data_IF_999853820863
#
_entry.id   IF_999853820863
#
_cell.length_a   1.000
_cell.length_b   1.000
_cell.length_c   1.000
_cell.angle_alpha   90.00
_cell.angle_beta   90.00
_cell.angle_gamma   90.00
#
_symmetry.space_group_name_H-M   'P 1'
#
loop_
_entity.id
_entity.type
_entity.pdbx_description
1 polymer ?
#
# COMPACT_ATOMS: atom_id res chain seq x y z
N UNK A 1 4.72 4.39 30.00
CA UNK A 1 5.56 3.65 28.72
C UNK A 1 5.05 2.93 27.95
N UNK A 2 5.48 3.26 26.21
CA UNK A 2 4.62 2.34 25.61
C UNK A 2 5.25 1.15 25.67
N UNK A 3 4.11 0.51 25.01
CA UNK A 3 4.73 -1.38 25.14
C UNK A 3 5.56 -1.10 23.64
N UNK A 4 6.49 -2.06 23.64
CA UNK A 4 7.38 -2.46 22.14
C UNK A 4 6.54 -2.78 21.06
N UNK A 5 5.27 -3.07 21.37
CA UNK A 5 4.32 -3.65 20.40
C UNK A 5 3.57 -2.13 19.76
N UNK A 6 2.83 -1.38 20.52
CA UNK A 6 2.46 0.30 20.43
C UNK A 6 3.22 0.94 19.68
N UNK A 7 4.93 0.70 19.81
CA UNK A 7 5.87 1.46 19.15
C UNK A 7 6.39 0.75 17.81
N UNK A 8 5.91 -0.16 17.71
CA UNK A 8 5.91 -0.99 16.19
C UNK A 8 5.04 -0.21 15.44
N UNK A 9 3.89 -0.20 15.63
CA UNK A 9 2.31 0.32 15.04
C UNK A 9 2.82 1.85 15.19
N UNK A 10 2.98 3.04 15.70
CA UNK A 10 3.88 4.13 15.66
C UNK A 10 4.27 4.31 14.77
N UNK A 11 5.49 3.20 14.41
CA UNK A 11 6.77 3.42 13.62
C UNK A 11 5.97 3.22 12.36
N UNK A 12 4.91 2.15 12.12
CA UNK A 12 4.49 1.52 11.06
C UNK A 12 3.69 2.77 10.35
N UNK A 13 2.73 3.30 11.28
CA UNK A 13 1.82 4.77 10.50
C UNK A 13 2.46 5.62 10.14
N UNK A 14 3.73 6.02 11.11
CA UNK A 14 4.42 6.98 10.45
C UNK A 14 5.19 6.79 9.02
N UNK A 15 6.22 6.18 9.11
CA UNK A 15 6.54 5.68 7.73
C UNK A 15 4.98 5.15 6.61
N UNK A 16 3.97 4.55 6.61
CA UNK A 16 3.18 4.82 6.16
C UNK A 16 2.62 6.13 5.37
N UNK A 17 2.70 7.21 6.20
CA UNK A 17 2.55 8.46 6.05
C UNK A 17 3.68 9.37 5.26
N UNK A 18 4.77 8.80 5.68
CA UNK A 18 6.04 8.81 4.91
C UNK A 18 6.13 8.56 3.17
N UNK A 19 5.26 7.17 3.41
CA UNK A 19 5.66 6.74 1.83
C UNK A 19 4.30 7.29 0.90
N UNK A 20 3.01 8.25 1.95
CA UNK A 20 2.11 8.93 0.97
C UNK A 20 2.38 9.60 0.27
N UNK A 21 3.56 10.84 1.18
CA UNK A 21 4.09 11.97 0.87
C UNK A 21 4.82 11.79 -0.11
N UNK A 22 5.57 10.55 0.19
CA UNK A 22 6.32 10.34 -1.48
C UNK A 22 5.42 9.91 -2.99
N UNK A 23 4.66 9.37 -2.40
CA UNK A 23 3.85 8.81 -3.33
C UNK A 23 2.86 9.83 -3.88
N UNK A 24 2.33 11.02 -3.16
CA UNK A 24 2.01 12.40 -4.00
C UNK A 24 2.92 12.97 -4.69
N UNK A 25 4.26 13.21 -4.08
CA UNK A 25 5.28 13.73 -4.49
C UNK A 25 5.75 13.72 -5.89
N UNK A 26 6.03 12.32 -6.32
CA UNK A 26 6.17 11.92 -7.47
C UNK A 26 4.89 11.81 -8.34
N UNK A 27 3.71 11.72 -7.79
CA UNK A 27 2.84 12.46 -8.60
C UNK A 27 2.58 13.23 -9.52
N UNK A 28 3.10 14.67 -8.44
CA UNK A 28 2.81 15.46 -8.78
C UNK A 28 4.23 16.40 -9.72
N UNK A 29 5.29 15.60 -9.54
CA UNK A 29 6.64 15.65 -10.64
C UNK A 29 6.53 15.53 -12.52
N UNK A 30 4.84 15.83 -12.65
CA UNK A 30 4.63 15.72 -13.94
C UNK A 30 5.62 14.86 -14.75
N UNK A 31 6.54 15.76 -15.91
CA UNK A 31 7.14 15.22 -16.94
C UNK A 31 8.23 14.04 -16.51
N UNK A 32 8.91 14.54 -14.97
CA UNK A 32 9.70 13.41 -14.28
C UNK A 32 9.03 11.68 -14.03
N UNK A 33 7.59 11.88 -13.91
CA UNK A 33 7.27 11.03 -13.33
C UNK A 33 6.93 9.81 -14.46
N UNK A 34 7.13 10.09 -15.45
CA UNK A 34 6.90 9.21 -16.85
C UNK A 34 8.07 8.37 -16.81
N UNK A 35 9.57 9.27 -16.72
CA UNK A 35 10.62 8.39 -16.78
C UNK A 35 10.76 7.47 -15.70
N UNK A 36 9.96 7.41 -14.97
CA UNK A 36 10.23 6.90 -13.13
C UNK A 36 9.24 5.46 -13.08
N UNK A 37 8.79 5.09 -14.52
CA UNK A 37 7.70 3.91 -14.55
C UNK A 37 8.80 2.74 -15.54
N UNK A 38 8.89 1.92 -14.82
CA UNK A 38 9.69 0.27 -15.59
C UNK A 38 8.36 -0.84 -15.87
N UNK A 39 8.49 -0.98 -17.18
CA UNK A 39 8.22 -2.03 -17.64
C UNK A 39 8.00 -3.24 -16.98
N UNK A 40 7.45 -4.33 -16.14
CA UNK A 40 7.65 -5.60 -15.81
C UNK A 40 7.05 -6.72 -17.38
N UNK A 41 8.38 -8.07 -17.22
CA UNK A 41 8.05 -8.65 -18.55
C UNK A 41 6.57 -9.25 -18.28
N UNK A 42 5.99 -8.69 -19.37
CA UNK A 42 4.32 -9.66 -19.60
C UNK A 42 4.62 -10.34 -19.06
N UNK A 43 3.37 -10.72 -18.34
CA UNK A 43 2.82 -12.05 -17.58
C UNK A 43 1.50 -12.60 -18.32
N UNK A 44 1.87 -13.69 -19.49
CA UNK A 44 1.26 -14.41 -20.38
C UNK A 44 0.12 -15.15 -19.48
N UNK A 45 -0.68 -14.78 -19.17
CA UNK A 45 -1.95 -15.97 -18.77
C UNK A 45 -3.11 -16.24 -19.07
N UNK A 46 -3.49 -16.80 -19.88
CA UNK A 46 -4.76 -17.32 -20.80
C UNK A 46 -5.09 -16.27 -21.91
N UNK A 47 -4.02 -16.15 -22.60
CA UNK A 47 -4.38 -15.35 -24.38
C UNK A 47 -4.93 -13.93 -23.65
N UNK A 48 -4.73 -13.42 -22.95
CA UNK A 48 -4.75 -11.63 -22.16
C UNK A 48 -3.24 -11.65 -21.87
N UNK A 49 -2.60 -10.52 -22.31
CA UNK A 49 -1.43 -10.01 -21.65
C UNK A 49 -1.52 -8.91 -20.69
N UNK A 50 -1.23 -9.44 -19.41
CA UNK A 50 -1.04 -8.29 -18.34
C UNK A 50 -0.24 -7.62 -18.61
N UNK A 51 0.22 -6.36 -18.60
CA UNK A 51 1.08 -5.30 -18.39
C UNK A 51 1.02 -4.95 -17.36
N UNK A 52 2.86 -5.15 -16.62
CA UNK A 52 3.10 -4.97 -15.09
C UNK A 52 4.14 -3.88 -14.65
N UNK A 53 3.73 -3.07 -14.00
CA UNK A 53 4.49 -1.94 -13.57
C UNK A 53 4.78 -2.05 -12.58
N UNK A 54 6.19 -1.21 -12.52
CA UNK A 54 7.38 -0.80 -10.83
C UNK A 54 7.46 0.37 -11.39
N UNK A 55 7.33 1.56 -10.28
CA UNK A 55 7.88 2.59 -10.20
C UNK A 55 9.18 2.95 -9.37
N UNK A 56 10.01 3.98 -9.66
CA UNK A 56 10.77 4.65 -8.73
C UNK A 56 10.34 4.70 -7.18
N UNK A 57 9.10 5.31 -7.20
CA UNK A 57 7.76 5.76 -6.04
C UNK A 57 7.61 4.39 -5.08
N UNK A 58 7.75 3.04 -5.82
CA UNK A 58 7.68 1.74 -4.92
C UNK A 58 8.98 1.00 -4.42
N UNK A 59 10.06 1.78 -4.99
CA UNK A 59 11.36 0.89 -4.90
C UNK A 59 11.82 2.20 -3.66
N UNK A 60 11.45 3.39 -3.88
CA UNK A 60 12.07 4.30 -2.93
C UNK A 60 10.89 4.30 -1.40
N UNK A 61 9.61 4.02 -1.78
CA UNK A 61 9.17 3.91 -0.57
C UNK A 61 9.22 2.31 0.16
N UNK A 62 9.25 1.23 -0.06
CA UNK A 62 10.15 0.26 0.13
C UNK A 62 11.15 0.12 0.78
N UNK A 63 11.99 0.59 0.30
CA UNK A 63 13.58 0.73 1.39
C UNK A 63 13.54 1.81 2.22
N UNK A 64 12.79 3.01 2.27
CA UNK A 64 12.43 3.55 3.59
C UNK A 64 11.49 2.70 4.23
N UNK A 65 10.79 2.34 4.14
CA UNK A 65 9.88 1.21 5.13
C UNK A 65 10.70 0.25 5.70
N UNK A 66 11.67 -0.25 5.24
CA UNK A 66 12.68 -1.36 5.31
C UNK A 66 13.82 -0.35 6.43
N UNK A 67 14.13 0.71 6.17
CA UNK A 67 15.18 1.50 6.97
C UNK A 67 14.72 2.11 8.39
N UNK A 68 13.41 2.33 8.12
CA UNK A 68 12.68 3.16 9.46
C UNK A 68 12.61 1.89 10.30
N UNK A 69 12.23 0.82 9.90
CA UNK A 69 11.80 -0.34 10.68
C UNK A 69 12.91 -1.04 11.30
N UNK A 70 14.30 -0.78 10.13
CA UNK A 70 15.40 -1.31 10.98
C UNK A 70 16.51 -0.61 11.85
N UNK A 71 15.76 0.61 11.83
CA UNK A 71 16.44 1.56 12.80
C UNK A 71 15.86 1.62 14.22
N UNK A 72 14.48 1.38 13.82
CA UNK A 72 13.73 1.21 15.55
C UNK A 72 13.76 0.04 16.24
N UNK A 73 13.72 -0.93 15.19
CA UNK A 73 13.69 -2.60 15.46
C UNK A 73 14.89 -3.45 15.06
N UNK A 74 15.78 -3.60 15.37
CA UNK A 74 17.05 -3.94 14.33
C UNK A 74 16.74 -5.53 14.42
N UNK A 75 15.99 -6.39 15.39
CA UNK A 75 15.55 -7.69 15.36
C UNK A 75 14.59 -7.96 13.91
N UNK A 76 13.86 -6.60 13.48
CA UNK A 76 12.70 -7.27 12.61
C UNK A 76 13.79 -7.19 11.07
N UNK A 77 15.14 -7.02 10.66
CA UNK A 77 15.57 -6.26 9.51
C UNK A 77 15.30 -7.70 8.62
N UNK A 78 15.79 -8.42 8.80
CA UNK A 78 16.01 -9.72 8.26
C UNK A 78 14.54 -10.24 7.96
N UNK A 79 13.43 -9.71 8.20
CA UNK A 79 12.06 -9.74 8.37
C UNK A 79 11.23 -9.13 7.66
N UNK A 80 11.65 -8.22 6.98
CA UNK A 80 10.91 -6.89 6.23
C UNK A 80 10.86 -7.65 4.56
N UNK A 81 10.14 -8.07 4.33
CA UNK A 81 9.52 -8.28 2.74
C UNK A 81 8.61 -7.43 2.38
N UNK A 82 8.30 -7.79 1.03
CA UNK A 82 8.00 -6.94 -0.02
C UNK A 82 7.56 -6.84 -1.17
N UNK A 83 6.99 -6.45 -2.05
CA UNK A 83 6.63 -6.61 -3.80
C UNK A 83 8.12 -6.49 -4.23
N UNK A 84 8.74 -5.76 -3.71
CA UNK A 84 9.76 -4.89 -4.81
C UNK A 84 11.03 -5.62 -4.01
N UNK A 85 11.81 -5.46 -5.57
CA UNK A 85 12.98 -5.37 -5.06
C UNK A 85 13.45 -4.15 -5.24
N UNK A 86 15.08 -3.89 -4.57
CA UNK A 86 15.33 -2.50 -4.32
C UNK A 86 16.88 -2.32 -5.59
N UNK A 87 15.91 -3.21 -6.73
CA UNK A 87 16.59 -2.58 -7.93
C UNK A 87 15.79 -1.55 -9.29
N UNK A 88 15.58 -0.78 -9.79
CA UNK A 88 15.39 -0.19 -10.38
C UNK A 88 15.91 0.15 -11.70
N UNK A 89 15.41 0.17 -13.17
CA UNK A 89 15.84 0.91 -14.25
C UNK A 89 14.81 1.70 -14.64
N UNK A 90 15.44 3.07 -15.09
CA UNK A 90 14.64 3.98 -15.71
C UNK A 90 14.36 3.51 -17.28
N UNK A 91 14.07 4.44 -18.27
CA UNK A 91 13.87 4.17 -19.58
C UNK A 91 14.51 4.51 -20.32
N UNK A 92 15.55 4.96 -19.79
CA UNK A 92 17.44 5.09 -20.62
C UNK A 92 17.75 4.18 -20.23
N UNK A 93 17.49 2.43 -19.92
CA UNK A 93 18.76 1.77 -19.00
C UNK A 93 19.22 1.87 -18.08
N UNK A 94 19.28 2.66 -17.44
CA UNK A 94 20.09 2.72 -16.46
C UNK A 94 19.64 1.99 -15.13
N UNK A 95 20.15 1.38 -14.67
CA UNK A 95 19.89 0.52 -13.43
C UNK A 95 21.00 1.09 -11.75
N UNK A 96 19.80 1.15 -11.74
CA UNK A 96 20.17 1.48 -9.73
C UNK A 96 19.98 0.75 -8.35
N UNK A 97 20.59 0.75 -7.81
CA UNK A 97 20.33 0.13 -6.15
C UNK A 97 20.07 0.94 -5.48
N UNK A 98 18.83 1.31 -4.97
CA UNK A 98 18.15 2.37 -4.24
C UNK A 98 18.41 1.84 -3.02
N UNK A 99 18.95 2.52 -2.09
CA UNK A 99 19.16 2.60 -0.54
C UNK A 99 19.33 3.91 0.12
N UNK A 100 18.92 3.52 1.35
CA UNK A 100 18.77 5.11 2.25
C UNK A 100 20.25 5.33 2.41
N UNK A 101 21.16 6.15 2.29
CA UNK A 101 22.17 6.66 2.73
C UNK A 101 22.53 7.12 4.34
N UNK A 102 23.28 7.49 4.78
CA UNK A 102 23.68 7.69 6.04
C UNK A 102 23.13 9.62 6.49
N UNK A 103 22.75 9.90 5.19
CA UNK A 103 22.19 11.42 5.50
C UNK A 103 21.29 11.93 3.93
N UNK A 104 20.88 12.95 3.47
CA UNK A 104 20.62 13.76 3.29
C UNK A 104 20.82 13.85 1.62
N UNK A 105 22.31 14.45 1.47
CA UNK A 105 23.04 15.01 1.12
C UNK A 105 23.60 13.49 0.04
N UNK A 106 24.04 12.38 0.54
CA UNK A 106 24.15 10.83 0.05
C UNK A 106 23.18 10.50 -1.07
N UNK A 107 21.52 11.00 -0.06
CA UNK A 107 20.65 9.90 -0.96
C UNK A 107 20.27 10.85 -2.23
N UNK A 108 20.13 12.20 -2.12
CA UNK A 108 20.05 12.94 -3.40
C UNK A 108 21.23 12.74 -4.06
N UNK A 109 22.41 12.57 -3.79
CA UNK A 109 23.20 12.26 -4.88
C UNK A 109 23.17 10.87 -5.56
N UNK A 110 23.12 10.09 -4.81
CA UNK A 110 22.10 8.54 -5.18
C UNK A 110 20.82 8.39 -6.24
N UNK A 111 19.72 9.15 -5.33
CA UNK A 111 18.89 9.89 -6.50
C UNK A 111 18.58 10.36 -7.67
N UNK A 112 19.81 11.22 -8.07
CA UNK A 112 19.53 12.24 -9.31
C UNK A 112 20.02 11.65 -10.09
N UNK A 113 21.36 10.41 -9.68
CA UNK A 113 21.69 9.71 -11.03
C UNK A 113 20.47 8.96 -11.72
N UNK A 114 19.39 8.77 -11.18
CA UNK A 114 17.99 7.86 -11.78
C UNK A 114 17.28 8.74 -12.29
N UNK A 115 17.13 10.15 -11.65
CA UNK A 115 16.30 10.82 -12.08
C UNK A 115 16.92 12.30 -13.18
N UNK A 116 17.72 11.67 -14.13
CA UNK A 116 18.67 12.00 -15.45
C UNK A 116 18.90 13.39 -15.07
N UNK A 117 19.49 13.86 -13.72
CA UNK A 117 19.86 14.61 -13.16
C UNK A 117 19.43 16.15 -12.48
N UNK A 118 18.22 15.57 -11.97
CA UNK A 118 16.91 16.26 -11.55
C UNK A 118 17.52 16.74 -9.78
N UNK A 119 18.49 17.39 -9.96
CA UNK A 119 18.65 17.75 -8.13
C UNK A 119 17.89 18.23 -7.33
N UNK A 120 16.91 18.51 -8.23
CA UNK A 120 15.98 19.50 -6.96
C UNK A 120 15.11 18.49 -6.47
N UNK A 121 14.55 17.50 -7.05
CA UNK A 121 13.57 16.49 -7.37
C UNK A 121 14.20 15.35 -6.36
N UNK A 122 15.50 14.56 -6.70
CA UNK A 122 16.47 14.31 -5.81
C UNK A 122 16.77 14.60 -4.33
N UNK A 123 16.77 15.45 -4.26
CA UNK A 123 16.68 16.53 -3.03
C UNK A 123 15.83 16.56 -2.14
N UNK A 124 14.71 16.83 -2.39
CA UNK A 124 13.22 16.63 -2.11
C UNK A 124 12.38 15.47 -1.72
N UNK A 125 12.83 14.20 -2.22
CA UNK A 125 12.41 13.07 -2.30
C UNK A 125 13.53 12.75 -0.96
N UNK A 126 14.86 13.18 -0.91
CA UNK A 126 15.77 12.56 0.03
C UNK A 126 15.70 13.44 0.88
N UNK A 127 14.91 14.76 1.68
CA UNK A 127 14.54 15.07 2.44
C UNK A 127 12.87 14.75 3.08
N UNK A 128 12.08 14.16 2.20
CA UNK A 128 11.32 13.72 3.21
C UNK A 128 11.45 11.89 3.08
N UNK A 129 12.49 11.33 2.76
CA UNK A 129 12.67 9.96 3.02
C UNK A 129 13.26 9.96 4.26
N UNK A 130 14.65 11.37 4.98
CA UNK A 130 14.90 11.67 6.17
C UNK A 130 14.22 12.51 6.79
N UNK A 131 12.86 12.49 6.23
CA UNK A 131 12.16 13.07 7.75
C UNK A 131 12.13 12.02 8.61
N UNK A 132 11.54 13.18 10.44
CA UNK A 132 11.17 12.60 11.34
C UNK A 132 9.87 12.96 11.64
N UNK A 133 8.88 13.40 10.80
CA UNK A 133 7.45 14.21 10.75
C UNK A 133 6.80 13.07 11.79
N UNK A 134 6.58 13.07 12.31
CA UNK A 134 5.73 12.01 13.44
C UNK A 134 4.28 12.71 13.04
N UNK A 135 3.47 11.97 12.36
CA UNK A 135 1.89 11.87 12.43
C UNK A 135 1.33 12.08 14.40
N UNK A 136 0.55 12.91 15.06
CA UNK A 136 0.31 13.36 15.92
C UNK A 136 -1.37 12.32 16.10
N UNK A 137 -0.68 11.09 16.53
CA UNK A 137 -2.25 10.81 16.66
C UNK A 137 -2.38 10.65 18.27
N UNK A 138 -3.32 10.73 19.02
CA UNK A 138 -3.42 10.93 20.18
C UNK A 138 -3.02 9.25 20.65
N UNK A 139 -2.25 9.04 22.10
CA UNK A 139 -2.06 8.26 22.18
C UNK A 139 -2.98 7.27 22.44
N UNK A 140 -4.77 7.36 22.72
CA UNK A 140 -5.69 6.90 22.86
C UNK A 140 -5.97 5.95 21.84
N UNK A 141 -5.93 6.58 20.69
CA UNK A 141 -6.35 5.98 19.10
C UNK A 141 -5.37 4.84 18.64
N UNK A 142 -4.35 4.29 19.68
CA UNK A 142 -3.29 3.53 19.26
C UNK A 142 -3.92 2.79 20.30
N UNK A 143 -4.32 1.66 20.52
CA UNK A 143 -4.68 0.44 21.65
C UNK A 143 -3.80 -0.15 22.15
N UNK A 144 -4.04 -0.74 23.12
CA UNK A 144 -2.24 -1.59 23.82
C UNK A 144 -2.43 -2.88 22.70
N UNK A 145 -1.52 -3.04 21.58
CA UNK A 145 -1.32 -4.04 21.39
C UNK A 145 -0.34 -4.49 22.21
N UNK A 146 -0.54 -6.24 22.73
CA UNK A 146 0.06 -6.97 23.64
C UNK A 146 0.10 -8.30 22.93
N UNK A 147 0.62 -9.30 23.32
CA UNK A 147 1.19 -10.93 23.66
C UNK A 147 1.70 -11.40 22.30
N UNK A 148 2.45 -10.53 21.78
CA UNK A 148 3.54 -11.44 20.52
C UNK A 148 4.76 -10.43 20.50
N UNK A 149 5.52 -11.66 20.73
CA UNK A 149 6.92 -11.58 20.78
C UNK A 149 7.66 -11.09 19.23
N UNK A 150 8.61 -9.84 19.33
CA UNK A 150 9.58 -9.34 17.99
C UNK A 150 10.01 -10.77 16.95
N UNK A 151 10.24 -11.30 18.25
CA UNK A 151 10.63 -13.28 17.36
C UNK A 151 10.47 -13.98 16.68
N UNK A 152 8.82 -13.26 17.10
CA UNK A 152 7.89 -13.97 16.07
C UNK A 152 7.10 -13.36 14.71
N UNK A 153 7.60 -12.10 14.72
CA UNK A 153 6.95 -11.02 13.77
C UNK A 153 8.23 -11.10 12.46
N UNK A 154 6.99 -10.92 11.24
CA UNK A 154 7.83 -10.45 10.11
C UNK A 154 6.95 -9.42 9.48
N UNK A 155 7.11 -8.55 8.26
CA UNK A 155 6.57 -7.99 7.92
C UNK A 155 6.31 -8.02 6.41
N UNK A 156 5.12 -8.19 5.92
CA UNK A 156 5.00 -7.45 4.40
C UNK A 156 4.39 -6.18 3.83
N UNK A 157 5.45 -5.48 2.86
CA UNK A 157 5.39 -4.09 2.18
C UNK A 157 4.41 -4.72 0.87
N UNK A 158 3.40 -3.99 0.33
CA UNK A 158 3.18 -3.49 -0.63
C UNK A 158 3.18 -1.69 -0.81
N UNK A 159 4.13 -1.27 -1.73
CA UNK A 159 4.48 0.65 -1.14
C UNK A 159 3.48 0.87 -2.17
N UNK A 160 2.67 0.27 -2.98
CA UNK A 160 1.89 1.37 -4.25
C UNK A 160 0.71 0.15 -4.32
N UNK A 161 -0.13 -0.45 -3.82
CA UNK A 161 -0.55 -0.98 -4.36
C UNK A 161 -2.03 -0.54 -5.42
N UNK A 162 -2.16 -1.25 -6.69
CA UNK A 162 -2.84 -0.53 -7.70
C UNK A 162 -2.10 0.45 -8.48
N UNK A 163 -0.47 -0.28 -8.74
CA UNK A 163 0.18 0.72 -9.21
C UNK A 163 -0.54 1.40 -10.83
N UNK A 164 -1.27 0.44 -11.51
CA UNK A 164 -1.95 0.51 -13.05
C UNK A 164 -2.79 1.94 -12.99
N UNK A 165 -3.55 2.22 -11.26
CA UNK A 165 -4.18 3.51 -11.37
C UNK A 165 -3.43 4.76 -10.88
N UNK A 166 -2.37 4.42 -9.70
CA UNK A 166 -1.19 5.33 -9.89
C UNK A 166 -0.35 5.78 -10.75
N UNK A 167 -0.17 5.17 -12.03
CA UNK A 167 0.29 5.62 -13.08
C UNK A 167 -0.87 6.13 -14.17
N UNK A 168 -2.19 6.03 -14.27
CA UNK A 168 -3.29 6.35 -15.30
C UNK A 168 -4.11 6.72 -15.23
N UNK A 169 -4.46 6.74 -13.11
CA UNK A 169 -5.30 7.34 -12.75
C UNK A 169 -5.52 8.96 -12.77
N UNK A 170 -6.59 9.49 -13.47
CA UNK A 170 -6.54 10.82 -12.24
C UNK A 170 -7.70 10.69 -11.09
N UNK A 171 -8.67 11.97 -10.77
CA UNK A 171 -8.97 12.17 -9.97
C UNK A 171 -10.52 10.70 -10.07
N UNK A 172 -10.59 9.64 -8.96
CA UNK A 172 -11.69 8.85 -8.84
C UNK A 172 -12.80 8.97 -9.31
N UNK A 173 -13.34 8.00 -9.88
CA UNK A 173 -15.29 8.40 -10.53
C UNK A 173 -15.84 7.06 -9.01
N UNK A 174 -16.34 8.37 -8.36
CA UNK A 174 -16.66 7.85 -7.40
C UNK A 174 -18.54 7.55 -7.93
N UNK A 175 -18.60 6.49 -8.09
CA UNK A 175 -20.08 6.39 -7.51
C UNK A 175 -21.18 6.85 -6.69
N UNK A 176 -22.21 6.81 -7.08
CA UNK A 176 -23.88 7.12 -5.95
C UNK A 176 -23.21 6.70 -4.65
N UNK A 177 -22.71 5.47 -5.04
CA UNK A 177 -22.28 4.36 -3.79
C UNK A 177 -21.08 4.74 -2.43
N UNK A 178 -20.82 6.08 -2.67
CA UNK A 178 -19.60 6.25 -1.97
C UNK A 178 -17.77 5.26 -2.59
N UNK A 179 -17.91 4.56 -3.45
CA UNK A 179 -17.39 3.47 -4.04
C UNK A 179 -16.21 4.33 -5.31
N UNK A 180 -15.32 3.71 -5.41
CA UNK A 180 -14.32 4.44 -5.94
C UNK A 180 -14.00 3.22 -6.53
N UNK A 181 -14.42 3.52 -8.67
CA UNK A 181 -14.61 2.42 -9.31
C UNK A 181 -12.96 2.20 -9.60
N UNK A 182 -12.23 3.07 -9.92
CA UNK A 182 -11.00 3.74 -10.23
C UNK A 182 -10.69 4.91 -10.22
N UNK A 183 -9.03 5.08 -10.55
CA UNK A 183 -8.60 6.50 -10.00
C UNK A 183 -7.69 6.42 -8.87
N UNK A 184 -7.18 7.20 -8.69
CA UNK A 184 -6.21 7.73 -7.78
C UNK A 184 -6.80 7.38 -6.20
N UNK A 185 -7.97 7.52 -6.00
CA UNK A 185 -8.39 6.42 -4.63
C UNK A 185 -8.03 5.45 -4.40
N UNK A 186 -7.97 4.62 -5.20
CA UNK A 186 -8.33 3.10 -5.19
C UNK A 186 -6.55 2.71 -5.00
N UNK A 187 -5.46 3.13 -5.09
CA UNK A 187 -4.41 3.27 -4.55
C UNK A 187 -4.43 3.38 -3.34
N UNK A 188 -3.83 2.08 -2.81
CA UNK A 188 -3.48 1.85 -1.56
C UNK A 188 -1.81 1.45 -1.08
N UNK A 189 -1.35 2.07 0.63
CA UNK A 189 0.01 1.32 0.86
C UNK A 189 -0.53 0.73 2.14
N UNK A 190 0.31 -0.78 2.24
CA UNK A 190 -0.09 -1.86 2.94
C UNK A 190 1.36 -2.09 3.60
N UNK A 191 1.18 -2.29 4.90
CA UNK A 191 2.16 -2.78 5.84
C UNK A 191 1.23 -3.65 6.69
N UNK A 192 1.97 -5.18 6.71
CA UNK A 192 0.89 -6.34 7.21
C UNK A 192 2.39 -6.76 7.65
N UNK A 193 2.00 -7.01 9.10
CA UNK A 193 2.86 -8.15 9.85
C UNK A 193 1.96 -8.94 10.31
N UNK A 194 2.75 -10.05 10.28
CA UNK A 194 2.50 -11.38 10.45
C UNK A 194 3.18 -12.26 11.72
N UNK A 195 2.41 -13.14 12.11
CA UNK A 195 3.21 -14.40 13.10
C UNK A 195 4.04 -15.51 12.09
N UNK A 196 5.50 -15.73 12.05
CA UNK A 196 6.19 -16.50 11.24
C UNK A 196 5.70 -18.17 11.62
N UNK A 197 5.45 -18.07 13.16
CA UNK A 197 4.92 -19.54 12.95
C UNK A 197 3.87 -20.12 13.07
N UNK A 198 2.60 -19.12 12.78
CA UNK A 198 1.18 -19.56 12.57
C UNK A 198 1.27 -19.34 10.85
N UNK A 199 1.31 -18.12 10.54
CA UNK A 199 1.64 -17.60 9.34
C UNK A 199 0.30 -16.72 9.45
N UNK A 200 -0.12 -16.33 10.44
CA UNK A 200 -1.09 -15.43 10.55
C UNK A 200 -0.94 -14.12 10.51
N UNK A 201 -2.18 -13.05 10.15
CA UNK A 201 -1.76 -11.55 10.57
C UNK A 201 -2.05 -11.20 11.94
N UNK A 202 -1.22 -10.30 12.10
CA UNK A 202 -1.37 -9.84 13.50
C UNK A 202 -1.48 -8.11 13.64
N UNK A 203 -1.15 -7.39 12.89
CA UNK A 203 -1.07 -5.78 12.67
C UNK A 203 -1.17 -5.42 10.94
N UNK A 204 -2.25 -4.36 10.90
CA UNK A 204 -2.31 -3.87 9.26
C UNK A 204 -2.43 -2.35 10.11
N UNK A 205 -1.58 -1.83 8.75
CA UNK A 205 -1.27 -0.45 8.28
C UNK A 205 -2.32 -0.40 6.92
N UNK A 206 -3.19 0.31 6.43
CA UNK A 206 -3.50 0.58 5.14
C UNK A 206 -3.14 2.24 5.30
N UNK A 207 -2.64 3.23 4.53
CA UNK A 207 -2.42 4.23 3.92
C UNK A 207 -3.23 4.35 2.69
N UNK A 208 -4.44 5.48 2.33
CA UNK A 208 -4.58 6.17 1.43
C UNK A 208 -3.94 7.52 1.08
N UNK A 209 -3.03 7.26 -0.09
CA UNK A 209 -2.09 8.57 -0.23
C UNK A 209 -3.21 9.72 -0.82
N UNK A 210 -3.70 8.82 -1.33
CA UNK A 210 -5.18 9.89 -2.30
C UNK A 210 -6.36 10.18 -1.74
N UNK A 211 -6.42 10.17 -0.42
CA UNK A 211 -7.62 9.93 0.53
C UNK A 211 -8.87 10.90 0.65
N UNK A 212 -8.35 12.12 0.57
CA UNK A 212 -9.18 13.38 0.62
C UNK A 212 -8.37 14.92 -0.05
N UNK A 213 -9.70 15.08 -0.91
CA UNK A 213 -9.10 15.89 -1.95
C UNK A 213 -10.13 17.51 -1.80
N UNK A 214 -9.20 18.47 -1.47
CA UNK A 214 -9.68 19.77 -1.12
C UNK A 214 -8.83 20.98 -2.22
N UNK A 215 -9.94 21.27 -2.83
CA UNK A 215 -9.49 21.88 -4.53
C UNK A 215 -8.49 21.09 -5.40
N UNK A 216 -6.68 21.29 -5.51
CA UNK A 216 -6.16 20.21 -6.09
C UNK A 216 -5.25 19.66 -5.06
N UNK A 217 -5.24 19.79 -3.97
CA UNK A 217 -4.50 19.34 -3.01
C UNK A 217 -5.21 17.99 -2.58
N UNK A 218 -3.98 17.17 -2.37
CA UNK A 218 -4.54 15.34 -1.66
C UNK A 218 -3.94 15.17 -0.46
N UNK A 219 -4.69 14.74 0.74
CA UNK A 219 -4.18 14.43 2.02
C UNK A 219 -4.61 12.83 2.18
N UNK A 220 -3.81 12.24 3.09
CA UNK A 220 -3.91 10.91 3.62
C UNK A 220 -5.11 10.51 4.53
N UNK A 221 -5.54 9.30 3.88
CA UNK A 221 -6.44 8.73 5.48
C UNK A 221 -5.67 7.50 5.56
N UNK A 222 -5.47 7.31 6.91
CA UNK A 222 -4.97 6.25 7.27
C UNK A 222 -6.23 5.40 8.22
N UNK A 223 -5.63 3.80 8.16
CA UNK A 223 -6.48 2.88 8.75
C UNK A 223 -5.21 1.90 9.26
N UNK A 224 -5.57 1.36 10.37
CA UNK A 224 -4.51 0.57 11.31
C UNK A 224 -5.57 -0.29 11.98
N UNK A 225 -4.98 -1.67 12.46
CA UNK A 225 -6.22 -2.81 13.06
C UNK A 225 -4.75 -3.36 14.03
N UNK A 226 -5.44 -4.26 14.40
CA UNK A 226 -4.41 -5.64 15.59
C UNK A 226 -5.20 -6.80 16.02
N UNK A 227 -4.39 -7.41 15.81
CA UNK A 227 -5.81 -8.70 16.36
C UNK A 227 -6.20 -8.66 17.65
N UNK A 228 -7.05 -8.97 18.23
CA UNK A 228 -7.40 -8.94 19.36
C UNK A 228 -8.30 -10.20 19.66
N UNK A 229 -7.46 -11.09 20.69
CA UNK A 229 -7.76 -12.44 21.02
C UNK A 229 -9.42 -12.98 21.68
N UNK A 230 -10.55 -11.42 21.25
CA UNK A 230 -11.90 -11.74 21.40
C UNK A 230 -12.37 -10.97 20.55
N UNK A 231 -12.96 -11.05 19.50
CA UNK A 231 -13.48 -10.17 18.42
C UNK A 231 -14.83 -11.00 18.85
N UNK A 232 -15.84 -10.86 19.26
CA UNK A 232 -17.38 -10.21 19.17
C UNK A 232 -18.09 -10.43 18.12
N UNK A 233 -17.53 -11.62 17.14
CA UNK A 233 -18.57 -11.74 15.68
C UNK A 233 -20.04 -11.39 15.64
N UNK A 234 -20.63 -11.10 16.91
CA UNK A 234 -22.14 -11.01 17.01
C UNK A 234 -22.09 -9.82 16.78
N UNK A 235 -22.14 -9.24 15.31
CA UNK A 235 -22.70 -8.32 14.74
C UNK A 235 -23.71 -8.73 13.19
N UNK A 236 -24.69 -8.54 14.68
CA UNK A 236 -25.82 -8.42 13.33
C UNK A 236 -26.42 -7.38 12.68
N UNK A 237 -25.78 -7.27 11.85
CA UNK A 237 -25.77 -6.70 10.75
C UNK A 237 -27.39 -6.91 9.57
N UNK A 238 -28.34 -6.16 9.56
CA UNK A 238 -29.66 -6.93 8.78
C UNK A 238 -28.67 -6.62 7.67
N UNK A 239 -28.53 -8.04 6.90
CA UNK A 239 -28.13 -8.62 5.25
C UNK A 239 -29.09 -7.59 4.41
N UNK A 240 -28.49 -6.80 3.84
CA UNK A 240 -29.49 -5.99 2.63
C UNK A 240 -30.18 -7.04 1.60
N UNK A 241 -31.65 -6.96 0.78
CA UNK A 241 -32.32 -8.02 0.03
C UNK A 241 -30.33 -8.63 -0.94
N UNK A 242 -30.27 -7.29 -1.24
CA UNK A 242 -28.70 -7.52 -2.37
C UNK A 242 -27.93 -7.43 -1.99
N UNK A 243 -26.86 -7.98 -1.66
CA UNK A 243 -25.56 -7.72 -1.44
C UNK A 243 -24.30 -7.33 -2.30
N UNK A 244 -23.85 -6.28 -2.43
CA UNK A 244 -22.67 -6.11 -2.79
C UNK A 244 -21.30 -6.18 -2.72
N UNK A 245 -21.50 -7.09 -4.16
CA UNK A 245 -19.89 -7.91 -4.31
C UNK A 245 -18.89 -6.95 -5.19
N UNK A 246 -17.23 -6.88 -4.32
CA UNK A 246 -16.38 -6.25 -5.63
C UNK A 246 -15.55 -7.02 -5.70
N UNK A 247 -15.30 -6.76 -7.42
CA UNK A 247 -14.95 -8.14 -8.05
C UNK A 247 -13.41 -7.19 -8.63
N UNK A 248 -12.53 -7.82 -9.09
CA UNK A 248 -11.57 -7.38 -10.60
C UNK A 248 -12.21 -7.23 -11.68
N UNK A 249 -11.51 -5.88 -12.26
CA UNK A 249 -12.19 -5.84 -14.00
C UNK A 249 -11.41 -6.56 -14.67
N UNK A 250 -10.99 -7.94 -14.46
CA UNK A 250 -10.23 -8.76 -15.13
C UNK A 250 -10.71 -10.03 -14.66
N UNK A 251 -11.93 -10.03 -14.01
CA UNK A 251 -12.21 -11.48 -13.43
C UNK A 251 -13.38 -11.67 -14.70
N UNK A 252 -13.48 -13.28 -14.72
CA UNK A 252 -13.82 -14.00 -16.18
C UNK A 252 -15.44 -13.64 -16.06
N UNK A 253 -16.00 -13.93 -17.27
CA UNK A 253 -17.27 -13.93 -17.54
C UNK A 253 -18.11 -14.65 -16.96
N UNK A 254 -17.83 -15.77 -17.03
CA UNK A 254 -18.74 -16.62 -16.05
C UNK A 254 -18.46 -16.48 -14.30
N UNK A 255 -18.03 -16.45 -14.13
CA UNK A 255 -17.95 -15.88 -12.69
C UNK A 255 -18.67 -14.67 -12.01
N UNK A 256 -18.86 -13.38 -13.22
CA UNK A 256 -19.55 -12.49 -12.88
C UNK A 256 -20.72 -12.65 -13.50
N UNK A 257 -21.15 -13.78 -14.10
CA UNK A 257 -22.83 -14.08 -14.79
C UNK A 257 -23.01 -14.70 -13.24
N UNK A 258 -22.21 -15.71 -12.86
CA UNK A 258 -22.61 -16.64 -11.72
C UNK A 258 -22.99 -15.66 -10.21
N UNK A 259 -22.20 -14.39 -10.12
CA UNK A 259 -22.70 -13.78 -8.78
C UNK A 259 -23.60 -12.83 -9.43
N UNK A 260 -23.65 -12.19 -10.35
CA UNK A 260 -24.80 -11.23 -10.62
C UNK A 260 -26.10 -11.97 -10.52
N UNK A 261 -26.67 -13.12 -10.52
CA UNK A 261 -27.98 -13.43 -9.88
C UNK A 261 -28.38 -13.45 -8.64
N UNK A 262 -27.38 -12.83 -8.17
CA UNK A 262 -27.98 -12.93 -6.17
C UNK A 262 -26.84 -11.53 -5.85
N UNK A 263 -26.16 -10.96 -6.75
CA UNK A 263 -25.35 -10.23 -5.82
C UNK A 263 -25.58 -8.65 -6.88
N UNK A 264 -25.33 -7.57 -6.26
CA UNK A 264 -24.58 -6.58 -7.37
C UNK A 264 -23.24 -6.47 -7.25
N UNK A 265 -22.88 -6.66 -8.48
CA UNK A 265 -21.36 -7.07 -9.15
C UNK A 265 -20.73 -5.61 -9.24
N UNK A 266 -19.60 -5.08 -8.22
CA UNK A 266 -19.31 -4.07 -9.16
C UNK A 266 -17.50 -4.63 -8.99
N UNK A 267 -17.37 -3.95 -10.55
CA UNK A 267 -16.17 -3.76 -10.52
C UNK A 267 -15.11 -3.10 -10.02
N UNK A 268 -13.93 -3.30 -9.24
CA UNK A 268 -13.03 -1.96 -8.57
C UNK A 268 -11.32 -2.05 -8.82
N UNK A 269 -10.67 -1.04 -9.15
CA UNK A 269 -9.28 -1.01 -8.84
C UNK A 269 -8.34 -1.79 -7.62
N UNK A 270 -7.68 -1.36 -7.36
CA UNK A 270 -6.75 -1.91 -6.04
C UNK A 270 -7.02 -3.36 -5.78
N UNK A 271 -6.12 -4.51 -4.76
CA UNK A 271 -6.51 -5.21 -3.80
C UNK A 271 -6.53 -4.75 -2.99
N UNK A 272 -5.89 -3.89 -2.49
CA UNK A 272 -5.70 -3.28 -0.91
C UNK A 272 -7.22 -2.28 -1.10
N UNK A 273 -7.86 -1.94 -1.92
CA UNK A 273 -8.60 -0.84 -1.80
C UNK A 273 -10.27 -1.81 -1.70
N UNK A 274 -10.24 -2.62 -2.74
CA UNK A 274 -11.18 -3.57 -2.58
C UNK A 274 -11.61 -4.57 -0.99
N UNK A 275 -10.24 -5.03 -0.52
CA UNK A 275 -10.31 -5.14 0.78
C UNK A 275 -10.86 -3.90 2.35
N UNK A 276 -10.18 -2.79 1.55
CA UNK A 276 -10.27 -1.68 2.34
C UNK A 276 -12.14 -1.12 2.42
N UNK A 277 -12.15 -1.50 1.08
CA UNK A 277 -14.03 -1.40 0.88
C UNK A 277 -15.07 -2.20 1.89
N UNK A 278 -14.66 -3.41 2.17
CA UNK A 278 -14.96 -4.06 3.29
C UNK A 278 -14.93 -3.47 4.84
N UNK A 279 -13.75 -3.15 5.02
CA UNK A 279 -13.39 -3.17 6.24
C UNK A 279 -14.27 -1.28 6.64
N UNK A 280 -14.54 -0.71 5.71
CA UNK A 280 -15.30 0.77 5.75
C UNK A 280 -16.78 0.19 5.34
N UNK A 281 -17.26 -0.46 4.94
CA UNK A 281 -18.82 -1.31 5.05
C UNK A 281 -19.18 -0.25 3.64
N UNK A 282 -18.44 -0.14 3.00
CA UNK A 282 -18.55 0.17 1.21
C UNK A 282 -19.17 -1.24 0.29
N UNK A 283 -18.68 -2.28 0.92
CA UNK A 283 -19.01 -3.66 0.30
C UNK A 283 -19.22 -4.66 1.06
N UNK A 284 -19.83 -6.05 0.78
CA UNK A 284 -20.28 -7.30 1.76
C UNK A 284 -19.19 -7.70 1.61
N UNK A 285 -18.81 -8.21 0.24
CA UNK A 285 -17.82 -9.07 -0.18
C UNK A 285 -16.78 -8.70 -1.01
N UNK A 286 -15.20 -9.42 -1.13
CA UNK A 286 -14.31 -9.39 -2.08
C UNK A 286 -14.15 -10.38 -2.66
N UNK A 287 -13.85 -10.57 -3.76
CA UNK A 287 -14.21 -12.07 -4.59
C UNK A 287 -12.98 -11.76 -5.38
N UNK A 288 -12.35 -13.12 -5.53
CA UNK A 288 -10.76 -12.96 -6.82
C UNK A 288 -10.97 -14.46 -6.65
N UNK A 289 -10.95 -14.75 -8.41
CA UNK A 289 -10.57 -16.36 -8.83
C UNK A 289 -9.53 -16.67 -9.54
N UNK A 290 -8.88 -15.44 -9.50
CA UNK A 290 -7.51 -15.40 -10.46
C UNK A 290 -6.53 -14.89 -9.31
N UNK A 291 -5.29 -15.87 -9.77
CA UNK A 291 -3.97 -15.89 -8.96
C UNK A 291 -3.38 -15.02 -8.81
N UNK A 292 -3.23 -13.73 -9.01
CA UNK A 292 -3.28 -12.46 -9.06
C UNK A 292 -3.04 -11.42 -8.11
N UNK A 293 -3.03 -12.47 -6.76
CA UNK A 293 -3.21 -11.85 -5.43
C UNK A 293 -1.82 -12.47 -4.85
N UNK A 294 -1.42 -11.43 -3.83
CA UNK A 294 -0.04 -11.98 -3.13
C UNK A 294 -0.48 -11.53 -1.74
N UNK A 295 0.84 -12.30 -0.78
CA UNK A 295 0.92 -11.72 0.64
C UNK A 295 0.73 -10.20 1.20
N UNK A 296 1.54 -10.07 0.27
CA UNK A 296 1.91 -8.26 0.35
C UNK A 296 0.52 -7.54 0.32
N UNK A 297 -0.53 -7.82 -0.66
CA UNK A 297 -1.79 -7.15 -1.04
C UNK A 297 -2.74 -7.63 -0.01
N UNK A 298 -2.45 -8.80 1.18
CA UNK A 298 -3.82 -8.98 1.60
C UNK A 298 -3.41 -9.27 2.89
N UNK A 299 -1.84 -8.87 3.47
CA UNK A 299 -1.76 -9.32 5.09
C UNK A 299 -1.86 -8.30 5.77
N UNK A 300 -2.00 -6.89 5.26
CA UNK A 300 -2.65 -5.69 6.08
C UNK A 300 -3.54 -5.49 6.17
N UNK A 301 -4.54 -5.76 4.92
CA UNK A 301 -5.91 -5.80 5.38
C UNK A 301 -6.78 -6.76 5.77
N UNK A 302 -6.14 -7.88 6.51
CA UNK A 302 -6.86 -9.18 6.62
C UNK A 302 -6.97 -9.03 8.36
N UNK A 303 -5.57 -8.21 8.71
CA UNK A 303 -5.36 -7.88 9.96
C UNK A 303 -5.98 -6.95 10.84
#
# INVERSE_FOLDING_TARGET
TMSIQSHLLTVLINSSEKAACIARLCKTEGKLFDLLIEEKPSIFKNNACIQDFKTLADVIIQEMVRNDIHKEFPALSNRVFGEESNKFTNTLGETITVEMKGNVHETSTLLENVLAGDRHTATILAETMHCNSALKFDEIAIEKFEGCSLERLAIWIDPIDGTSEYIHGKDSEVGNDMLARKGLQCVTILIGVFDIQTGHPVLGVITKPFGLKEGNSWSSKHFWSHLKPNIDLTMTQSCPARPVVVISSNESQPVRDALQKEFEVIPVSGAGYKCLSIVQDLSHAYISSQPSTYQWDTCAPHA
#
